data_IF_411015383366
#
_entry.id   IF_411015383366
#
_cell.length_a   1.000
_cell.length_b   1.000
_cell.length_c   1.000
_cell.angle_alpha   90.00
_cell.angle_beta   90.00
_cell.angle_gamma   90.00
#
_symmetry.space_group_name_H-M   'P 1'
#
loop_
_entity.id
_entity.type
_entity.pdbx_description
1 polymer ?
#
# COMPACT_ATOMS: atom_id res chain seq x y z
N UNK A 1 41.88 7.31 -24.37
CA UNK A 1 41.34 7.12 -22.91
C UNK A 1 39.69 7.46 -22.62
N UNK A 2 38.97 6.58 -23.41
CA UNK A 2 37.73 7.16 -23.39
C UNK A 2 37.03 6.93 -22.48
N UNK A 3 36.52 8.18 -21.45
CA UNK A 3 35.72 8.51 -20.44
C UNK A 3 34.40 7.18 -19.99
N UNK A 4 34.57 6.56 -19.54
CA UNK A 4 33.75 5.41 -19.42
C UNK A 4 32.68 6.26 -18.21
N UNK A 5 31.02 6.93 -19.39
CA UNK A 5 30.45 7.53 -18.47
C UNK A 5 29.61 6.14 -17.46
N UNK A 6 29.84 6.97 -15.77
CA UNK A 6 29.32 6.05 -15.08
C UNK A 6 27.13 5.74 -14.81
N UNK A 7 26.75 6.50 -15.89
CA UNK A 7 25.62 6.54 -16.42
C UNK A 7 24.73 6.17 -17.45
N UNK A 8 25.91 5.76 -18.33
CA UNK A 8 25.81 4.60 -19.45
C UNK A 8 25.15 3.34 -18.73
N UNK A 9 26.03 2.50 -17.84
CA UNK A 9 26.01 1.13 -17.15
C UNK A 9 24.31 1.53 -16.43
N UNK A 10 24.16 2.30 -15.69
CA UNK A 10 23.35 2.85 -14.97
C UNK A 10 22.26 2.67 -16.00
N UNK A 11 22.22 3.55 -16.68
CA UNK A 11 21.10 2.98 -17.87
C UNK A 11 20.60 1.55 -18.93
N UNK A 12 21.75 1.28 -19.05
CA UNK A 12 21.66 -0.04 -19.64
C UNK A 12 21.33 -0.95 -18.73
N UNK A 13 21.92 -1.13 -17.89
CA UNK A 13 21.81 -1.69 -16.91
C UNK A 13 19.83 -1.83 -15.91
N UNK A 14 19.12 -0.96 -16.29
CA UNK A 14 17.97 -0.75 -16.06
C UNK A 14 16.91 -0.88 -17.32
N UNK A 15 17.52 -0.42 -18.53
CA UNK A 15 16.87 -1.12 -19.55
C UNK A 15 17.38 -2.57 -19.95
N UNK A 16 18.04 -3.34 -19.72
CA UNK A 16 18.27 -4.98 -19.28
C UNK A 16 17.17 -5.20 -18.86
N UNK A 17 17.23 -4.79 -17.35
CA UNK A 17 16.25 -5.56 -15.99
C UNK A 17 14.61 -5.40 -16.14
N UNK A 18 14.12 -4.24 -17.49
CA UNK A 18 13.01 -4.31 -18.45
C UNK A 18 12.83 -5.18 -19.14
N UNK A 19 14.18 -5.56 -20.06
CA UNK A 19 13.61 -6.91 -21.43
C UNK A 19 14.21 -8.12 -20.45
N UNK A 20 14.34 -8.38 -19.73
CA UNK A 20 14.82 -9.49 -18.52
C UNK A 20 13.18 -9.52 -17.74
N UNK A 21 12.08 -8.61 -17.29
CA UNK A 21 10.60 -8.63 -16.58
C UNK A 21 9.81 -8.72 -18.39
N UNK A 22 9.93 -8.29 -19.21
CA UNK A 22 9.12 -8.98 -20.73
C UNK A 22 9.36 -10.23 -21.35
N UNK A 23 10.55 -11.19 -20.82
CA UNK A 23 10.85 -12.26 -21.37
C UNK A 23 9.99 -13.07 -20.13
N UNK A 24 10.22 -12.71 -19.07
CA UNK A 24 9.98 -13.76 -17.99
C UNK A 24 8.36 -13.26 -17.95
N UNK A 25 7.33 -12.46 -18.50
CA UNK A 25 5.71 -13.03 -18.65
C UNK A 25 5.61 -13.34 -20.24
N UNK A 26 6.22 -13.08 -21.10
CA UNK A 26 6.22 -14.38 -22.22
C UNK A 26 6.39 -15.98 -21.58
N UNK A 27 7.43 -15.94 -20.71
CA UNK A 27 7.58 -17.48 -20.26
C UNK A 27 6.41 -17.96 -19.79
N UNK A 28 5.94 -17.11 -18.97
CA UNK A 28 4.71 -17.40 -18.03
C UNK A 28 3.43 -17.37 -18.85
N UNK A 29 3.27 -16.77 -20.11
CA UNK A 29 2.34 -17.20 -20.78
C UNK A 29 2.06 -18.74 -21.83
N UNK A 30 3.30 -19.04 -22.07
CA UNK A 30 3.96 -20.24 -22.61
C UNK A 30 3.67 -21.07 -22.01
N UNK A 31 4.10 -21.16 -20.70
CA UNK A 31 3.62 -22.36 -19.66
C UNK A 31 2.15 -22.56 -19.07
N UNK A 32 1.63 -21.76 -19.06
CA UNK A 32 0.01 -21.63 -18.63
C UNK A 32 -0.65 -22.98 -18.53
N UNK A 33 -0.02 -23.74 -19.38
CA UNK A 33 -1.25 -25.28 -19.33
C UNK A 33 -0.22 -26.49 -19.04
N UNK A 34 1.32 -26.20 -19.15
CA UNK A 34 1.73 -27.33 -18.92
C UNK A 34 2.81 -27.73 -17.47
N UNK A 35 2.84 -28.76 -16.94
CA UNK A 35 2.99 -29.48 -15.78
C UNK A 35 4.47 -28.91 -15.05
N UNK A 36 4.40 -28.70 -13.81
CA UNK A 36 5.83 -28.60 -13.48
C UNK A 36 6.64 -29.87 -13.39
N UNK A 37 8.33 -29.63 -13.86
CA UNK A 37 9.22 -30.92 -13.02
C UNK A 37 10.43 -30.55 -12.39
N UNK A 38 11.26 -29.41 -12.63
CA UNK A 38 12.63 -28.90 -12.38
C UNK A 38 12.77 -27.80 -12.74
N UNK A 39 14.21 -27.21 -12.46
CA UNK A 39 15.27 -26.14 -12.28
C UNK A 39 14.19 -24.81 -13.24
N UNK A 40 13.81 -25.38 -14.65
CA UNK A 40 13.10 -24.52 -15.41
C UNK A 40 11.08 -23.91 -14.82
N UNK A 41 10.94 -24.70 -13.60
CA UNK A 41 9.70 -24.19 -12.77
C UNK A 41 10.10 -22.86 -12.05
N UNK A 42 11.46 -22.99 -10.88
CA UNK A 42 11.75 -21.76 -10.67
C UNK A 42 11.92 -20.93 -11.08
N UNK A 43 12.41 -20.72 -12.45
CA UNK A 43 12.42 -19.50 -13.19
C UNK A 43 10.79 -19.10 -13.99
N UNK A 44 10.19 -20.08 -14.20
CA UNK A 44 8.45 -19.74 -14.03
C UNK A 44 8.07 -19.10 -13.17
N UNK A 45 8.40 -19.55 -11.97
CA UNK A 45 7.95 -19.34 -10.65
C UNK A 45 8.04 -17.28 -10.32
N UNK A 46 9.49 -17.42 -10.71
CA UNK A 46 10.04 -15.96 -10.78
C UNK A 46 9.49 -14.95 -11.67
N UNK A 47 9.35 -15.56 -12.99
CA UNK A 47 8.82 -14.78 -14.35
C UNK A 47 7.48 -14.58 -13.58
N UNK A 48 6.31 -15.92 -12.88
CA UNK A 48 4.75 -15.08 -12.68
C UNK A 48 5.01 -14.08 -11.63
N UNK A 49 6.09 -14.31 -10.64
CA UNK A 49 6.03 -13.43 -10.02
C UNK A 49 6.37 -11.83 -10.11
N UNK A 50 7.60 -11.81 -10.89
CA UNK A 50 7.49 -10.27 -11.82
C UNK A 50 6.64 -10.20 -12.80
N UNK A 51 6.03 -11.04 -13.50
CA UNK A 51 4.36 -10.63 -13.94
C UNK A 51 3.46 -10.10 -13.19
N UNK A 52 3.61 -10.46 -12.34
CA UNK A 52 2.57 -10.10 -11.48
C UNK A 52 2.81 -8.93 -10.43
N UNK A 53 4.25 -8.60 -10.04
CA UNK A 53 4.62 -7.29 -9.77
C UNK A 53 4.20 -6.40 -11.42
N UNK A 54 4.38 -6.77 -11.77
CA UNK A 54 4.70 -5.54 -13.59
C UNK A 54 2.96 -5.03 -13.71
N UNK A 55 2.22 -6.64 -13.93
CA UNK A 55 0.96 -5.86 -14.34
C UNK A 55 -0.34 -5.56 -13.32
N UNK A 56 0.43 -5.63 -11.75
CA UNK A 56 -0.92 -5.81 -10.97
C UNK A 56 -1.02 -4.26 -10.53
N UNK A 57 -2.25 -3.72 -9.87
CA UNK A 57 -2.70 -2.59 -9.54
C UNK A 57 -1.08 -2.09 -8.71
N UNK A 58 -1.23 -0.82 -8.49
CA UNK A 58 -0.04 -0.45 -7.13
C UNK A 58 -0.02 -0.83 -5.61
N UNK A 59 -1.56 -0.31 -5.48
CA UNK A 59 -2.27 -0.99 -4.51
C UNK A 59 -1.96 -2.19 -3.89
N UNK A 60 -2.50 -3.69 -4.77
CA UNK A 60 -1.81 -4.79 -4.73
C UNK A 60 -0.41 -4.72 -4.50
N UNK A 61 0.82 -4.13 -4.98
CA UNK A 61 2.32 -3.90 -4.57
C UNK A 61 2.41 -3.52 -3.13
N UNK A 62 1.46 -2.51 -2.93
CA UNK A 62 1.42 -2.38 -1.37
C UNK A 62 0.92 -2.94 -0.66
N UNK A 63 0.29 -3.89 -0.82
CA UNK A 63 -0.41 -4.80 0.21
C UNK A 63 0.65 -5.90 0.32
N UNK A 64 1.25 -6.19 -0.46
CA UNK A 64 2.29 -6.99 -0.78
C UNK A 64 3.30 -6.68 -0.02
N UNK A 65 3.90 -5.69 0.17
CA UNK A 65 4.93 -4.85 0.79
C UNK A 65 5.08 -4.67 2.08
N UNK A 66 3.33 -5.23 2.53
CA UNK A 66 3.46 -4.95 3.60
C UNK A 66 2.37 -6.43 4.64
N UNK A 67 2.93 -6.96 3.88
CA UNK A 67 2.56 -9.00 4.59
C UNK A 67 0.88 -8.70 4.40
N UNK A 68 0.31 -8.80 3.35
CA UNK A 68 -0.42 -9.21 3.38
C UNK A 68 -0.84 -9.51 1.61
N UNK A 69 -1.74 -10.30 1.87
CA UNK A 69 -1.90 -11.48 0.56
C UNK A 69 -2.84 -10.93 -0.45
N UNK A 70 -3.26 -11.83 -1.62
CA UNK A 70 -4.25 -11.60 -2.90
C UNK A 70 -5.73 -11.81 -2.45
N UNK A 71 -5.67 -12.30 -1.31
CA UNK A 71 -6.82 -12.38 -0.38
C UNK A 71 -7.70 -11.13 -0.18
N UNK A 72 -6.51 -10.64 1.15
CA UNK A 72 -6.80 -9.76 1.77
C UNK A 72 -6.75 -8.22 0.20
N UNK A 73 -6.51 -8.12 -0.57
CA UNK A 73 -6.50 -7.11 -1.57
C UNK A 73 -7.78 -7.17 -2.27
N UNK A 74 -8.39 -8.03 -2.45
CA UNK A 74 -9.29 -8.74 -3.35
C UNK A 74 -10.78 -8.58 -2.40
N UNK A 75 -10.72 -8.40 -0.96
CA UNK A 75 -11.56 -8.29 0.42
C UNK A 75 -11.34 -6.87 0.50
N UNK A 76 -10.17 -5.88 0.40
CA UNK A 76 -10.09 -4.27 0.13
C UNK A 76 -11.39 -3.99 -1.21
N UNK A 77 -10.99 -4.29 -2.13
CA UNK A 77 -11.37 -4.01 -3.24
C UNK A 77 -13.12 -4.28 -3.41
N UNK A 78 -13.81 -5.01 -2.56
CA UNK A 78 -15.30 -5.74 -2.14
C UNK A 78 -15.74 -4.42 -1.37
N UNK A 79 -14.75 -3.99 -0.32
CA UNK A 79 -15.26 -2.79 0.30
C UNK A 79 -16.54 -1.41 0.11
N UNK A 80 -17.26 -1.50 0.17
CA UNK A 80 -18.06 -0.17 0.06
C UNK A 80 -17.71 0.64 0.79
N UNK A 81 -16.86 1.44 0.68
CA UNK A 81 -16.28 3.32 1.06
C UNK A 81 -16.82 4.15 0.77
N UNK A 82 -18.11 4.21 0.42
CA UNK A 82 -18.56 5.40 -0.36
C UNK A 82 -19.39 6.78 0.89
N UNK A 83 -19.30 6.00 2.13
CA UNK A 83 -20.03 6.87 3.38
C UNK A 83 -18.70 6.89 4.36
N UNK A 84 -18.04 6.28 3.76
CA UNK A 84 -16.60 6.30 5.25
C UNK A 84 -15.93 7.17 5.87
N UNK A 85 -16.44 7.48 7.13
CA UNK A 85 -16.12 8.44 8.21
C UNK A 85 -16.42 10.19 7.49
N UNK A 86 -18.28 9.50 6.88
CA UNK A 86 -18.75 10.70 6.94
C UNK A 86 -19.01 11.93 8.16
N UNK A 87 -18.77 11.25 9.48
CA UNK A 87 -19.42 11.99 10.67
C UNK A 87 -18.10 12.29 11.62
N UNK A 88 -17.04 11.49 11.32
CA UNK A 88 -15.94 12.00 11.67
C UNK A 88 -14.95 13.59 11.23
N UNK A 89 -15.19 14.25 12.30
CA UNK A 89 -14.14 15.41 11.62
C UNK A 89 -12.94 15.34 10.74
N UNK A 90 -13.03 16.34 9.59
CA UNK A 90 -11.76 15.96 9.03
C UNK A 90 -10.72 17.24 9.40
N UNK A 91 -9.70 16.78 10.43
CA UNK A 91 -8.83 17.68 11.23
C UNK A 91 -7.32 17.36 10.64
N UNK A 92 -6.68 18.37 9.75
CA UNK A 92 -5.48 18.47 10.18
C UNK A 92 -4.51 19.18 10.85
N UNK A 93 -3.72 18.78 11.38
CA UNK A 93 -2.84 19.84 12.51
C UNK A 93 -1.56 19.87 12.08
N UNK A 94 -0.62 20.77 11.49
CA UNK A 94 0.35 21.30 11.27
C UNK A 94 1.54 21.54 12.91
N UNK A 95 2.43 20.13 13.00
CA UNK A 95 3.01 19.90 14.37
C UNK A 95 3.87 21.44 14.01
N UNK A 96 4.02 21.84 13.76
CA UNK A 96 4.56 23.35 13.68
C UNK A 96 4.10 24.23 14.60
N UNK A 97 2.87 24.18 15.01
CA UNK A 97 2.52 24.67 15.89
C UNK A 97 2.55 24.24 17.41
N UNK A 98 2.89 23.35 17.29
CA UNK A 98 2.81 22.63 18.73
C UNK A 98 4.54 22.32 18.67
N UNK A 99 5.78 22.59 17.99
CA UNK A 99 7.01 22.90 18.14
C UNK A 99 7.79 21.55 17.33
N UNK A 100 6.88 20.78 16.48
CA UNK A 100 7.43 19.67 16.11
C UNK A 100 7.07 20.28 13.98
N UNK A 101 7.88 21.06 13.62
CA UNK A 101 8.00 21.44 12.49
C UNK A 101 8.17 20.19 11.21
N UNK A 102 7.75 19.78 10.06
CA UNK A 102 7.69 18.23 9.40
C UNK A 102 6.92 17.51 9.95
N UNK A 103 6.22 17.57 11.15
CA UNK A 103 5.15 16.99 11.11
C UNK A 103 3.91 17.27 11.47
N UNK A 104 2.97 16.45 10.62
CA UNK A 104 1.19 16.76 10.74
C UNK A 104 0.72 15.30 11.18
N UNK A 105 -0.66 15.81 11.71
CA UNK A 105 -1.65 15.12 12.10
C UNK A 105 -2.91 15.03 10.58
N UNK A 106 -3.23 13.84 10.07
CA UNK A 106 -4.22 14.25 9.56
C UNK A 106 -5.54 13.33 9.33
N UNK A 107 -6.27 13.02 9.05
CA UNK A 107 -7.78 12.23 8.63
C UNK A 107 -7.03 11.39 7.57
N UNK A 108 -7.21 10.27 7.73
CA UNK A 108 -6.77 9.44 6.14
C UNK A 108 -8.27 9.63 5.37
N UNK A 109 -7.85 10.17 4.17
CA UNK A 109 -9.22 10.41 2.97
C UNK A 109 -9.51 8.80 2.59
N UNK A 110 -10.01 8.02 3.10
CA UNK A 110 -10.49 6.99 2.35
C UNK A 110 -11.05 6.57 1.17
N UNK A 111 -12.36 7.60 1.33
CA UNK A 111 -13.20 7.75 0.47
C UNK A 111 -12.52 8.65 -1.30
N UNK A 112 -12.31 9.76 -1.14
CA UNK A 112 -11.70 10.42 -2.07
C UNK A 112 -10.21 9.81 -2.95
N UNK A 113 -9.52 8.98 -2.34
CA UNK A 113 -8.10 8.52 -2.48
C UNK A 113 -7.77 7.51 -1.89
N UNK A 114 -7.49 6.48 -3.01
CA UNK A 114 -7.77 5.12 -3.35
C UNK A 114 -6.04 4.52 -2.61
N UNK A 115 -4.95 5.34 -2.40
CA UNK A 115 -3.98 4.66 -2.07
C UNK A 115 -3.68 5.01 -0.53
N UNK A 116 -4.30 6.19 -0.06
CA UNK A 116 -4.32 6.30 1.52
C UNK A 116 -5.46 5.32 1.96
N UNK A 117 -6.43 5.12 1.34
CA UNK A 117 -7.34 4.24 1.27
C UNK A 117 -6.83 2.44 1.84
N UNK A 118 -5.83 2.39 0.54
CA UNK A 118 -4.75 1.59 0.69
C UNK A 118 -3.87 1.48 1.85
N UNK A 119 -3.44 1.92 2.29
CA UNK A 119 -2.23 2.64 3.59
C UNK A 119 -3.48 2.15 4.84
N UNK A 120 -4.52 2.84 5.23
CA UNK A 120 -5.61 2.64 5.72
C UNK A 120 -5.87 1.13 6.21
N UNK A 121 -5.96 0.35 5.10
CA UNK A 121 -5.91 -1.05 5.06
C UNK A 121 -4.99 -2.06 5.75
N UNK A 122 -3.62 -1.57 5.72
CA UNK A 122 -2.58 -2.22 5.94
C UNK A 122 -1.97 -1.44 7.86
N UNK A 123 -2.52 -0.56 8.02
CA UNK A 123 -2.09 0.83 8.95
C UNK A 123 -1.44 -0.18 10.08
N UNK A 124 -2.17 -1.34 10.49
CA UNK A 124 -1.35 -1.72 11.37
C UNK A 124 -0.12 -2.05 11.36
N UNK A 125 0.05 -3.24 10.22
CA UNK A 125 1.64 -3.63 9.83
C UNK A 125 2.60 -2.65 9.62
N UNK A 126 2.55 -1.09 9.41
CA UNK A 126 3.11 -0.26 9.49
C UNK A 126 3.36 0.57 10.91
N UNK A 127 2.75 0.23 11.96
CA UNK A 127 2.50 0.43 13.24
C UNK A 127 3.11 -0.35 14.65
N UNK A 128 3.04 -1.26 13.99
CA UNK A 128 2.56 -2.69 15.03
C UNK A 128 2.29 -3.17 15.90
N UNK A 129 0.47 -2.74 14.96
CA UNK A 129 -0.80 -2.82 15.27
C UNK A 129 -1.47 -3.85 14.91
N UNK A 130 -2.48 -4.44 15.45
CA UNK A 130 -3.35 -5.82 14.69
C UNK A 130 -4.45 -4.89 13.86
N UNK A 131 -4.44 -3.35 13.62
CA UNK A 131 -5.77 -3.11 12.79
C UNK A 131 -5.42 -2.81 11.25
N UNK A 132 -5.12 -4.15 11.31
CA UNK A 132 -4.96 -4.74 9.50
C UNK A 132 -5.91 -5.59 8.82
N UNK A 133 -6.15 -5.75 7.48
CA UNK A 133 -7.01 -6.61 6.58
C UNK A 133 -5.95 -8.09 6.88
N UNK A 134 -4.97 -8.27 7.07
CA UNK A 134 -4.61 -9.10 7.49
C UNK A 134 -5.38 -11.02 8.31
N UNK A 135 -6.45 -10.70 8.76
CA UNK A 135 -6.97 -11.64 9.64
C UNK A 135 -7.06 -11.41 11.13
N UNK A 136 -5.90 -10.69 11.40
CA UNK A 136 -5.50 -10.41 12.77
C UNK A 136 -6.75 -9.92 13.50
N UNK A 137 -6.52 -10.02 15.44
CA UNK A 137 -8.18 -9.59 15.87
C UNK A 137 -7.95 -8.04 15.65
N UNK A 138 -7.33 -7.20 14.88
CA UNK A 138 -8.37 -6.33 14.39
C UNK A 138 -8.52 -5.85 13.27
N UNK A 139 -8.50 -6.83 12.45
CA UNK A 139 -9.08 -6.56 11.00
C UNK A 139 -10.42 -6.01 11.37
N UNK A 140 -11.47 -6.89 11.86
CA UNK A 140 -12.47 -5.86 12.13
C UNK A 140 -13.03 -4.27 12.55
N UNK A 141 -12.04 -3.96 13.20
CA UNK A 141 -11.63 -2.22 13.55
C UNK A 141 -11.19 -1.50 12.27
N UNK A 142 -10.54 -2.39 11.14
CA UNK A 142 -9.94 -1.70 9.91
C UNK A 142 -11.12 -1.62 8.98
N UNK A 143 -11.75 -2.84 8.70
CA UNK A 143 -13.14 -2.76 7.67
C UNK A 143 -13.87 -1.65 8.56
N UNK A 144 -14.30 -1.58 9.98
CA UNK A 144 -15.29 -0.41 10.29
C UNK A 144 -14.89 0.66 9.71
N UNK A 145 -13.75 1.52 10.33
CA UNK A 145 -12.98 2.58 10.16
C UNK A 145 -12.88 2.80 8.42
N UNK A 146 -12.86 1.74 7.55
CA UNK A 146 -12.67 1.62 6.22
C UNK A 146 -14.10 2.29 5.37
N UNK A 147 -15.23 1.68 6.39
CA UNK A 147 -16.66 1.56 5.60
C UNK A 147 -18.01 2.33 6.41
N UNK A 148 -17.29 2.83 7.62
CA UNK A 148 -18.66 3.20 8.54
C UNK A 148 -18.70 4.80 8.21
N UNK A 149 -20.00 5.19 8.67
CA UNK A 149 -19.92 6.61 8.24
C UNK A 149 -19.62 7.66 9.70
N UNK A 150 -19.41 6.54 10.69
CA UNK A 150 -19.18 6.51 12.28
C UNK A 150 -17.71 6.34 12.54
N UNK A 151 -16.56 6.22 11.70
CA UNK A 151 -15.59 5.62 11.81
C UNK A 151 -14.65 6.27 10.85
N UNK A 152 -12.97 6.17 11.42
CA UNK A 152 -12.15 6.65 10.36
C UNK A 152 -11.22 6.54 11.41
N UNK A 153 -9.71 6.93 10.54
CA UNK A 153 -8.42 6.51 11.03
C UNK A 153 -7.56 8.01 11.02
N UNK A 154 -7.04 8.36 12.25
CA UNK A 154 -5.84 9.35 11.72
C UNK A 154 -4.53 9.04 12.03
N UNK A 155 -3.61 9.71 10.97
CA UNK A 155 -1.99 9.40 11.06
C UNK A 155 -1.41 10.53 11.23
N UNK A 156 -0.42 10.27 12.06
CA UNK A 156 0.64 11.51 12.21
C UNK A 156 1.87 10.71 11.87
N UNK A 157 2.18 11.70 10.65
CA UNK A 157 3.70 11.29 9.47
C UNK A 157 4.45 12.57 9.47
N UNK A 158 5.97 12.08 9.10
CA UNK A 158 6.80 13.24 8.84
C UNK A 158 6.82 13.43 7.49
N UNK A 159 6.22 14.25 6.97
CA UNK A 159 6.32 15.42 5.92
C UNK A 159 5.57 16.74 5.62
N UNK A 160 5.02 16.96 4.49
CA UNK A 160 4.56 18.31 3.72
C UNK A 160 3.24 18.16 4.58
N UNK A 161 2.80 18.94 5.33
CA UNK A 161 1.13 19.37 5.09
C UNK A 161 0.27 19.66 4.44
N UNK A 162 0.78 20.17 3.42
CA UNK A 162 -0.32 20.65 2.36
C UNK A 162 -0.11 19.97 1.10
N UNK A 163 0.90 19.35 1.46
CA UNK A 163 1.14 17.77 0.12
C UNK A 163 1.16 16.61 0.80
N UNK A 164 0.64 16.06 1.73
CA UNK A 164 0.68 14.79 1.82
C UNK A 164 0.04 13.29 1.41
N UNK A 165 1.49 12.48 1.32
CA UNK A 165 2.06 11.55 0.63
C UNK A 165 1.68 10.12 1.14
N UNK A 166 1.09 8.99 0.32
CA UNK A 166 0.81 7.78 0.52
C UNK A 166 2.71 7.61 1.52
N UNK A 167 3.21 7.57 0.96
CA UNK A 167 4.97 7.48 1.29
C UNK A 167 5.43 8.12 2.67
N UNK A 168 4.73 8.63 2.66
CA UNK A 168 5.03 9.77 4.12
C UNK A 168 5.30 9.00 5.31
N UNK A 169 6.54 8.63 6.21
CA UNK A 169 7.03 8.29 7.06
C UNK A 169 5.72 8.13 8.32
N UNK A 170 4.78 7.49 8.61
CA UNK A 170 4.08 7.08 9.27
C UNK A 170 4.79 6.72 10.87
N UNK A 171 4.15 7.61 11.65
CA UNK A 171 5.09 7.27 13.30
C UNK A 171 4.36 6.53 14.17
N UNK A 172 2.63 7.05 14.06
CA UNK A 172 1.31 6.69 14.61
C UNK A 172 0.44 6.75 13.91
N UNK A 173 -0.73 5.60 14.82
CA UNK A 173 -2.26 6.12 14.03
C UNK A 173 -3.05 5.94 15.10
N UNK A 174 -3.99 6.19 14.62
CA UNK A 174 -5.60 6.20 15.25
C UNK A 174 -6.56 6.05 14.78
N UNK A 175 -7.30 4.57 15.27
CA UNK A 175 -8.59 4.50 15.07
C UNK A 175 -9.73 5.45 15.80
N UNK A 176 -10.54 5.58 15.73
CA UNK A 176 -11.81 6.47 15.85
C UNK A 176 -12.68 5.77 15.66
N UNK A 177 -13.77 6.35 16.52
CA UNK A 177 -15.59 5.70 15.88
C UNK A 177 -16.14 6.87 16.64
N UNK A 178 -17.34 7.42 16.11
CA UNK A 178 -18.17 8.08 17.10
C UNK A 178 -19.43 7.45 17.80
N UNK A 179 -19.17 7.60 19.19
CA UNK A 179 -19.97 6.88 20.33
C UNK A 179 -21.54 8.13 19.61
N UNK A 180 -22.85 7.13 20.06
CA UNK A 180 -23.88 8.12 19.91
C UNK A 180 -24.29 9.19 21.46
N UNK A 181 -23.15 8.52 22.65
CA UNK A 181 -23.72 8.67 23.80
C UNK A 181 -22.43 9.25 24.89
N UNK A 182 -21.22 9.63 23.83
CA UNK A 182 -19.82 10.15 24.32
C UNK A 182 -19.79 8.86 25.42
#
# INVERSE_FOLDING_TARGET
MEKHDPNYEKERFEALKTEVAALKIKIADVYAGAGLTNKMEMLILLSLREKIIQTTDPRFKYFLANGLTRQDYDKFIGLNRTHAGEEIPDITIDGKDMGYPGYYLKKIPVVTDADFAAKAAVLGKLTGCCQSLSGEAGEPCAIYGLTSPHSGFYMICKGDVDHPKQEDELLAQTWVWRSQTG
#
